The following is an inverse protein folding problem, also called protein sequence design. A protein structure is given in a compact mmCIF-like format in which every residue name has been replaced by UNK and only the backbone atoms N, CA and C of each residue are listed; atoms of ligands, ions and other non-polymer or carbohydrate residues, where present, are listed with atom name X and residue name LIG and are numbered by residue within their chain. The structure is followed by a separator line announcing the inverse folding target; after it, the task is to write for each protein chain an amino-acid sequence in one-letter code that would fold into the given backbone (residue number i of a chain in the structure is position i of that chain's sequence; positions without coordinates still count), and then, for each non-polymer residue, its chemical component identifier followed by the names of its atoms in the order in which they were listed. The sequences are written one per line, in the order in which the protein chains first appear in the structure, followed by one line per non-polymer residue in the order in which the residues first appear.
data_IF_683049563278
#
_entry.id   IF_683049563278
#
_cell.length_a   1.000
_cell.length_b   1.000
_cell.length_c   1.000
_cell.angle_alpha   90.00
_cell.angle_beta   90.00
_cell.angle_gamma   90.00
#
_symmetry.space_group_name_H-M   'P 1'
#
loop_
_entity.id
_entity.type
_entity.pdbx_description
1 polymer ?
#
# COMPACT_ATOMS: atom_id res chain seq x y z
N UNK A 1 25.10 7.61 -12.23
CA UNK A 1 23.35 7.08 -12.26
C UNK A 1 23.19 6.34 -11.19
N UNK A 2 22.59 6.96 -11.01
CA UNK A 2 21.47 6.01 -10.01
C UNK A 2 20.55 5.17 -10.39
N UNK A 3 20.69 3.76 -9.93
CA UNK A 3 19.61 3.37 -10.06
C UNK A 3 18.70 3.24 -8.62
N UNK A 4 17.99 4.20 -8.72
CA UNK A 4 16.78 4.22 -7.53
C UNK A 4 16.30 3.06 -8.00
N UNK A 5 15.88 1.92 -6.98
CA UNK A 5 15.21 0.82 -7.05
C UNK A 5 13.20 1.16 -7.49
N UNK A 6 12.99 0.21 -8.12
CA UNK A 6 11.22 0.51 -7.92
C UNK A 6 11.22 0.03 -6.48
N UNK A 7 10.17 0.94 -6.05
CA UNK A 7 9.25 0.89 -4.91
C UNK A 7 8.35 0.08 -5.27
N UNK A 8 8.05 -1.01 -4.19
CA UNK A 8 6.44 -1.80 -4.23
C UNK A 8 5.57 -0.30 -4.11
N UNK A 9 4.24 -0.82 -4.50
CA UNK A 9 3.17 0.08 -4.15
C UNK A 9 2.76 -0.07 -2.60
N UNK A 10 2.52 1.10 -2.02
CA UNK A 10 2.14 1.65 -0.94
C UNK A 10 0.83 1.62 -0.46
N UNK A 11 0.01 1.39 0.52
CA UNK A 11 -0.67 1.30 1.20
C UNK A 11 -1.04 1.77 2.80
N UNK A 12 -2.09 2.66 2.65
CA UNK A 12 -2.50 3.30 4.11
C UNK A 12 -3.54 3.08 4.56
N UNK A 13 -3.13 2.58 6.19
CA UNK A 13 -4.68 2.09 6.68
C UNK A 13 -5.37 3.26 7.50
N UNK A 14 -6.32 3.26 6.86
CA UNK A 14 -7.26 4.29 6.59
C UNK A 14 -7.51 4.28 8.46
N UNK A 15 -7.85 3.27 9.49
CA UNK A 15 -8.29 3.54 10.92
C UNK A 15 -7.03 3.84 11.78
N UNK A 16 -5.60 4.40 10.95
CA UNK A 16 -4.56 4.66 12.43
C UNK A 16 -3.37 5.16 11.58
N UNK A 17 -3.49 5.34 10.08
CA UNK A 17 -2.61 6.12 9.13
C UNK A 17 -1.24 5.34 9.16
N UNK A 18 -1.08 4.13 9.74
CA UNK A 18 0.15 3.33 9.25
C UNK A 18 0.13 2.84 8.06
N UNK A 19 2.17 2.74 7.37
CA UNK A 19 2.03 2.81 6.01
C UNK A 19 2.68 1.63 5.79
N UNK A 20 1.71 0.87 4.84
CA UNK A 20 2.43 -0.54 4.78
C UNK A 20 3.22 -0.95 3.09
N UNK A 21 3.51 -1.76 2.99
CA UNK A 21 4.17 -2.11 1.90
C UNK A 21 3.15 -2.82 1.09
N UNK A 22 2.67 -3.10 -0.54
CA UNK A 22 2.11 -4.25 -0.97
C UNK A 22 2.48 -4.96 -0.80
N UNK A 23 1.59 -6.61 -0.43
CA UNK A 23 2.21 -7.65 -0.77
C UNK A 23 2.22 -8.35 -2.09
N UNK A 24 3.63 -8.38 -2.40
CA UNK A 24 4.06 -8.97 -4.13
C UNK A 24 3.61 -10.22 -4.10
N UNK A 25 2.64 -10.33 -5.10
CA UNK A 25 3.29 -11.44 -5.98
C UNK A 25 2.87 -11.34 -7.31
N UNK A 26 3.27 -12.88 -7.93
CA UNK A 26 4.74 -12.53 -9.33
C UNK A 26 3.21 -13.35 -10.32
N UNK A 27 2.92 -13.09 -11.04
CA UNK A 27 2.06 -13.53 -12.16
C UNK A 27 2.05 -13.36 -13.80
N UNK A 28 2.48 -14.41 -14.61
CA UNK A 28 2.52 -14.00 -16.34
C UNK A 28 3.85 -12.94 -16.52
N UNK A 29 4.43 -13.03 -15.34
CA UNK A 29 5.99 -12.13 -15.42
C UNK A 29 5.26 -10.99 -14.98
N UNK A 30 4.59 -10.34 -14.57
CA UNK A 30 4.26 -9.06 -13.59
C UNK A 30 4.51 -9.08 -12.71
N UNK A 31 4.62 -8.33 -11.94
CA UNK A 31 4.44 -7.52 -10.39
C UNK A 31 3.23 -7.26 -10.20
N UNK A 32 2.51 -7.84 -9.96
CA UNK A 32 0.88 -7.71 -8.60
C UNK A 32 1.58 -6.91 -7.39
N UNK A 33 0.47 -5.98 -6.61
CA UNK A 33 0.77 -5.49 -5.54
C UNK A 33 -0.55 -5.11 -4.86
N UNK A 34 -1.00 -5.96 -3.57
CA UNK A 34 -2.01 -6.06 -3.07
C UNK A 34 -2.02 -5.31 -1.82
N UNK A 35 -3.40 -4.81 -1.35
CA UNK A 35 -3.29 -4.39 0.50
C UNK A 35 -3.55 -5.34 1.37
N UNK A 36 -2.66 -5.51 2.18
CA UNK A 36 -2.77 -6.85 3.38
C UNK A 36 -4.53 -6.87 3.39
N UNK A 37 -4.13 -7.93 4.45
CA UNK A 37 -5.56 -8.26 4.29
C UNK A 37 -6.23 -7.96 5.72
N UNK A 38 -5.35 -7.19 7.12
CA UNK A 38 -5.60 -6.85 8.28
C UNK A 38 -4.82 -5.89 8.53
N UNK A 39 -4.79 -4.63 8.97
CA UNK A 39 -3.69 -3.62 9.88
C UNK A 39 -3.37 -4.36 11.13
N UNK A 40 -1.97 -4.64 11.01
CA UNK A 40 -1.32 -5.38 12.16
C UNK A 40 -1.38 -4.23 13.61
N UNK A 41 -1.66 -3.21 13.24
CA UNK A 41 -1.28 -1.92 14.37
C UNK A 41 -2.76 -1.81 15.31
N UNK A 42 -3.81 -1.70 13.86
CA UNK A 42 -5.26 -1.55 14.90
C UNK A 42 -6.55 -2.47 14.10
N UNK A 43 -6.45 -3.29 13.72
CA UNK A 43 -7.37 -4.60 13.24
C UNK A 43 -8.01 -4.39 11.82
N UNK A 44 -7.81 -2.86 11.62
CA UNK A 44 -9.04 -2.25 10.22
C UNK A 44 -8.19 -3.31 8.90
N UNK A 45 -9.74 -3.84 8.31
CA UNK A 45 -9.11 -4.38 7.11
C UNK A 45 -9.31 -2.49 5.53
N UNK A 46 -9.49 -1.29 6.10
CA UNK A 46 -9.45 -0.51 5.49
C UNK A 46 -8.19 0.17 4.87
N UNK A 47 -7.76 0.00 4.21
CA UNK A 47 -6.68 0.83 3.36
C UNK A 47 -6.85 1.51 2.34
N UNK A 48 -6.13 2.26 1.82
CA UNK A 48 -6.26 3.57 0.47
C UNK A 48 -5.00 2.95 0.13
N UNK A 49 -5.00 3.21 -1.45
CA UNK A 49 -3.77 3.40 -1.92
C UNK A 49 -2.66 4.68 -1.35
N UNK A 50 -1.09 4.48 -1.38
CA UNK A 50 -0.70 5.75 -0.64
C UNK A 50 -0.55 7.48 -1.69
N UNK A 51 -0.68 7.16 -2.84
CA UNK A 51 -1.16 7.79 -3.74
C UNK A 51 -2.44 9.06 -4.03
N UNK A 52 -3.46 7.80 -3.57
CA UNK A 52 -4.96 8.89 -3.62
C UNK A 52 -5.13 9.26 -1.63
N UNK A 53 -4.08 8.52 -0.74
CA UNK A 53 -4.52 9.21 0.62
C UNK A 53 -4.89 10.33 0.81
N UNK A 54 -3.65 11.66 0.35
CA UNK A 54 -4.70 12.53 0.48
C UNK A 54 -5.96 13.21 -0.27
N UNK A 55 -5.67 13.00 -1.48
CA UNK A 55 -7.02 13.17 -1.85
C UNK A 55 -8.16 12.29 -1.54
N UNK A 56 -8.23 11.25 -0.82
CA UNK A 56 -9.00 10.70 0.42
C UNK A 56 -9.47 11.02 1.68
N UNK A 57 -8.28 11.75 2.41
CA UNK A 57 -8.41 12.29 3.37
C UNK A 57 -9.24 14.40 3.19
N UNK A 58 -9.29 14.32 2.13
CA UNK A 58 -9.80 15.82 1.71
C UNK A 58 -10.68 16.30 1.23
N UNK A 59 -11.23 15.27 0.31
CA UNK A 59 -12.43 15.13 0.01
C UNK A 59 -13.82 15.08 0.36
#
# INVERSE_FOLDING_TARGET
MSHTPELPEQYVCDGCHAVYAGTVSHEEGTYHYSKPDECAACGSTEFVPFEQYVRHKTA
#
